data_IF_503415081780
#
_entry.id   IF_503415081780
#
_cell.length_a   1.000
_cell.length_b   1.000
_cell.length_c   1.000
_cell.angle_alpha   90.00
_cell.angle_beta   90.00
_cell.angle_gamma   90.00
#
_symmetry.space_group_name_H-M   'P 1'
#
loop_
_entity.id
_entity.type
_entity.pdbx_description
1 polymer ?
#
# COMPACT_ATOMS: atom_id res chain seq x y z
N UNK A 1 -4.94 -23.71 12.28
CA UNK A 1 -5.15 -23.32 11.08
C UNK A 1 -5.99 -22.45 11.14
N UNK A 2 -5.43 -20.85 11.51
CA UNK A 2 -5.98 -19.77 11.54
C UNK A 2 -6.87 -19.01 10.13
N UNK A 3 -7.90 -19.80 10.27
CA UNK A 3 -9.19 -19.43 9.73
C UNK A 3 -9.19 -17.61 9.72
N UNK A 4 -8.94 -17.03 8.87
CA UNK A 4 -8.94 -15.68 8.61
C UNK A 4 -10.62 -15.17 8.68
N UNK A 5 -11.08 -14.38 9.68
CA UNK A 5 -12.40 -13.86 9.99
C UNK A 5 -12.31 -12.74 9.30
N UNK A 6 -13.66 -12.57 8.43
CA UNK A 6 -14.24 -11.31 8.06
C UNK A 6 -13.92 -9.80 8.20
N UNK A 7 -14.24 -10.02 9.51
CA UNK A 7 -13.48 -8.37 10.48
C UNK A 7 -12.19 -8.20 9.68
N UNK A 8 -10.92 -8.92 9.62
CA UNK A 8 -9.82 -9.04 9.62
C UNK A 8 -9.75 -8.52 7.76
N UNK A 9 -10.62 -9.10 6.93
CA UNK A 9 -10.46 -9.25 5.46
C UNK A 9 -10.86 -7.35 5.64
N UNK A 10 -12.11 -6.82 6.04
CA UNK A 10 -12.93 -5.72 6.09
C UNK A 10 -11.90 -4.62 6.78
N UNK A 11 -10.97 -4.77 7.82
CA UNK A 11 -10.05 -4.03 8.48
C UNK A 11 -8.84 -3.74 7.44
N UNK A 12 -8.16 -4.40 7.07
CA UNK A 12 -7.09 -5.10 5.63
C UNK A 12 -7.39 -3.66 4.51
N UNK A 13 -9.09 -4.05 4.17
CA UNK A 13 -9.44 -3.43 2.86
C UNK A 13 -9.56 -2.03 3.52
N UNK A 14 -10.01 -1.56 4.71
CA UNK A 14 -9.92 -0.22 5.14
C UNK A 14 -8.44 0.25 5.23
N UNK A 15 -7.43 -0.60 5.97
CA UNK A 15 -5.90 0.31 5.57
C UNK A 15 -5.61 0.62 3.86
N UNK A 16 -5.85 -0.65 3.45
CA UNK A 16 -5.93 -0.55 1.78
C UNK A 16 -6.37 0.66 1.46
N UNK A 17 -7.17 1.31 1.22
CA UNK A 17 -8.62 2.12 0.71
C UNK A 17 -9.09 1.37 -0.17
N UNK A 18 -9.37 0.32 -0.16
CA UNK A 18 -10.37 -0.81 -1.36
C UNK A 18 -11.82 -0.48 -0.21
N UNK A 19 -12.56 0.01 -1.11
CA UNK A 19 -14.05 -0.62 -1.01
C UNK A 19 -14.74 -1.78 -1.44
N UNK A 20 -15.00 -2.95 -0.50
CA UNK A 20 -15.52 -4.53 -0.86
C UNK A 20 -16.33 -4.03 -0.69
N UNK A 21 -17.45 -5.64 -1.43
CA UNK A 21 -18.83 -5.68 -1.66
C UNK A 21 -18.30 -6.80 -0.37
N UNK A 22 -19.92 -7.38 0.09
CA UNK A 22 -19.87 -8.48 0.77
C UNK A 22 -20.23 -9.70 0.37
N UNK A 23 -20.31 -10.07 -0.68
CA UNK A 23 -19.91 -11.15 -1.70
C UNK A 23 -17.81 -11.26 -1.92
N UNK A 24 -17.72 -9.90 -2.27
CA UNK A 24 -16.14 -10.28 -2.13
C UNK A 24 -15.23 -10.56 -0.99
N UNK A 25 -15.87 -9.89 -0.09
CA UNK A 25 -15.27 -9.95 1.26
C UNK A 25 -15.08 -11.75 1.66
N UNK A 26 -16.38 -11.98 1.51
CA UNK A 26 -16.58 -13.98 1.68
C UNK A 26 -15.66 -14.63 0.76
N UNK A 27 -15.61 -14.07 -0.33
CA UNK A 27 -14.55 -14.79 -1.42
C UNK A 27 -13.04 -14.40 -0.86
N UNK A 28 -12.26 -13.20 -0.12
CA UNK A 28 -11.39 -12.98 -0.13
C UNK A 28 -10.72 -13.74 1.23
N UNK A 29 -12.23 -13.79 1.64
CA UNK A 29 -11.87 -14.39 3.31
C UNK A 29 -11.00 -15.77 3.03
N UNK A 30 -11.91 -16.72 1.93
CA UNK A 30 -11.42 -18.17 1.51
C UNK A 30 -9.72 -17.86 0.52
N UNK A 31 -9.80 -17.04 0.00
CA UNK A 31 -8.75 -16.85 -0.73
C UNK A 31 -7.07 -17.10 0.13
N UNK A 32 -7.62 -15.47 0.85
CA UNK A 32 -6.74 -15.08 1.75
C UNK A 32 -6.03 -16.12 2.55
N UNK A 33 -6.91 -17.01 3.16
CA UNK A 33 -7.20 -18.20 4.14
C UNK A 33 -5.76 -19.12 3.56
N UNK A 34 -5.62 -19.31 2.35
CA UNK A 34 -5.27 -20.60 1.44
C UNK A 34 -4.00 -20.05 0.98
N UNK A 35 -4.06 -18.46 0.88
CA UNK A 35 -2.46 -17.97 0.85
C UNK A 35 -1.78 -17.75 2.15
N UNK A 36 -2.37 -17.33 3.48
CA UNK A 36 -1.47 -17.92 4.48
C UNK A 36 -1.11 -19.19 4.43
N UNK A 37 -1.79 -20.24 4.82
CA UNK A 37 -1.57 -21.53 4.88
C UNK A 37 -0.31 -21.42 3.75
N UNK A 38 -0.25 -21.37 2.71
CA UNK A 38 1.04 -21.38 1.78
C UNK A 38 2.24 -20.51 2.62
N UNK A 39 2.39 -19.30 3.02
CA UNK A 39 2.78 -18.70 3.65
C UNK A 39 3.73 -19.25 5.01
N UNK A 40 2.32 -20.07 5.59
CA UNK A 40 2.68 -20.23 7.03
C UNK A 40 3.97 -21.94 7.26
N UNK A 41 4.46 -22.33 5.20
CA UNK A 41 5.36 -23.20 5.46
C UNK A 41 6.89 -22.71 5.69
N UNK A 42 6.10 -21.63 5.30
CA UNK A 42 8.26 -20.64 5.45
C UNK A 42 8.70 -20.96 7.22
N UNK A 43 7.67 -20.92 7.99
CA UNK A 43 8.02 -21.29 9.47
C UNK A 43 9.18 -22.16 9.86
N UNK A 44 8.80 -23.28 8.74
CA UNK A 44 9.43 -24.49 8.69
C UNK A 44 10.95 -24.24 8.69
N UNK A 45 12.23 -23.15 7.93
CA UNK A 45 13.08 -22.81 7.96
C UNK A 45 13.65 -22.33 9.06
N UNK A 46 14.62 -22.30 9.74
CA UNK A 46 15.67 -21.55 10.68
C UNK A 46 16.09 -20.72 9.87
N UNK A 47 15.59 -19.08 10.57
CA UNK A 47 16.26 -17.90 10.12
C UNK A 47 16.76 -17.15 11.19
N UNK A 48 17.23 -17.77 12.55
CA UNK A 48 17.75 -16.96 13.95
C UNK A 48 19.09 -16.53 13.39
N UNK A 49 20.28 -16.96 12.49
CA UNK A 49 21.02 -17.22 12.46
C UNK A 49 21.43 -15.47 11.36
N UNK A 50 20.54 -15.10 10.34
CA UNK A 50 20.65 -14.56 9.54
C UNK A 50 20.17 -12.94 9.66
N UNK A 51 20.23 -12.03 8.91
CA UNK A 51 19.69 -10.83 9.18
C UNK A 51 18.66 -10.64 8.11
N UNK A 52 17.20 -10.47 7.98
CA UNK A 52 16.66 -9.66 6.52
C UNK A 52 17.55 -9.45 5.68
N UNK A 53 17.10 -9.36 4.52
CA UNK A 53 17.72 -8.77 3.38
C UNK A 53 16.45 -8.07 2.58
N UNK A 54 16.56 -6.15 3.24
CA UNK A 54 15.77 -5.21 2.78
C UNK A 54 16.08 -5.03 0.96
N UNK A 55 17.34 -4.73 0.41
CA UNK A 55 17.97 -4.67 -1.09
C UNK A 55 18.95 -5.38 -1.10
N UNK A 56 18.98 -5.54 -2.58
CA UNK A 56 19.91 -7.00 -2.94
C UNK A 56 21.07 -6.59 -3.33
N UNK A 57 21.10 -4.69 -3.93
CA UNK A 57 22.39 -3.50 -3.77
C UNK A 57 22.77 -3.68 -2.96
N UNK A 58 24.17 -3.45 -2.76
CA UNK A 58 24.87 -3.00 -1.61
C UNK A 58 24.81 -1.32 -1.98
N UNK A 59 23.82 -0.64 -1.77
CA UNK A 59 23.96 0.53 -2.04
C UNK A 59 24.14 1.36 -0.56
N UNK A 60 24.74 2.72 -0.21
CA UNK A 60 24.81 3.29 1.24
C UNK A 60 24.93 4.83 0.45
N UNK A 61 24.21 5.21 1.62
CA UNK A 61 24.30 6.98 1.44
C UNK A 61 24.26 7.53 -0.25
N UNK A 62 23.03 7.11 -0.60
CA UNK A 62 22.88 7.70 -2.20
C UNK A 62 22.02 9.05 -1.87
N UNK A 63 23.33 10.24 -1.75
CA UNK A 63 22.60 11.31 -1.90
C UNK A 63 22.49 12.26 -2.78
N UNK A 64 21.73 13.34 -2.86
CA UNK A 64 21.44 14.19 -4.33
C UNK A 64 22.07 15.14 -3.57
N UNK A 65 22.92 16.09 -4.51
CA UNK A 65 23.57 17.60 -4.06
C UNK A 65 22.35 18.62 -4.20
N UNK A 66 22.45 19.84 -3.64
CA UNK A 66 21.56 20.40 -2.53
C UNK A 66 21.58 21.88 -3.76
N UNK A 67 21.28 21.12 -4.81
CA UNK A 67 21.26 22.54 -6.19
C UNK A 67 19.67 22.67 -6.30
N UNK A 68 19.41 23.77 -6.98
CA UNK A 68 17.97 24.17 -7.41
C UNK A 68 17.90 23.52 -8.44
N UNK A 69 16.96 22.77 -9.30
CA UNK A 69 16.17 22.56 -10.51
C UNK A 69 15.09 23.07 -11.13
N UNK A 70 15.21 23.40 -12.25
CA UNK A 70 13.42 23.64 -12.81
C UNK A 70 12.65 22.82 -12.35
N UNK A 71 11.16 23.65 -11.24
CA UNK A 71 10.17 22.11 -11.62
C UNK A 71 9.03 22.25 -12.64
N UNK A 72 8.18 20.85 -12.74
CA UNK A 72 7.46 21.27 -13.94
C UNK A 72 6.81 22.18 -14.37
N UNK A 73 6.65 22.52 -15.63
CA UNK A 73 5.37 23.39 -15.60
C UNK A 73 3.78 22.96 -14.94
N UNK A 74 3.50 24.19 -14.80
CA UNK A 74 1.95 23.87 -13.94
C UNK A 74 1.11 23.06 -14.72
N UNK A 75 0.84 23.16 -16.22
CA UNK A 75 0.19 22.95 -17.23
C UNK A 75 0.11 21.17 -17.23
N UNK A 76 2.18 20.79 -17.04
CA UNK A 76 2.37 19.20 -17.27
C UNK A 76 1.74 18.76 -15.58
N UNK A 77 2.02 19.10 -14.95
CA UNK A 77 1.78 18.78 -13.65
C UNK A 77 0.04 18.80 -13.49
N UNK A 78 -0.98 19.25 -14.01
CA UNK A 78 -2.26 18.97 -14.09
C UNK A 78 -2.76 18.36 -14.66
N UNK A 79 -1.83 17.73 -15.97
CA UNK A 79 -2.33 17.15 -17.28
C UNK A 79 -3.54 15.87 -16.90
N UNK A 80 -2.91 15.43 -15.97
CA UNK A 80 -3.62 14.28 -15.25
C UNK A 80 -4.81 14.26 -14.29
N UNK A 81 -4.95 15.59 -13.79
CA UNK A 81 -5.16 15.56 -12.34
C UNK A 81 -6.98 15.30 -12.82
N UNK A 82 -7.73 14.63 -12.18
CA UNK A 82 -9.40 14.49 -12.20
C UNK A 82 -9.94 15.87 -11.91
N UNK A 83 -9.60 16.75 -10.88
CA UNK A 83 -10.08 17.65 -10.94
C UNK A 83 -8.96 19.46 -10.64
N UNK A 84 -9.08 20.45 -11.05
CA UNK A 84 -8.23 21.10 -11.05
C UNK A 84 -9.36 22.34 -10.57
N UNK A 85 -8.62 23.51 -9.70
CA UNK A 85 -9.15 24.79 -9.66
C UNK A 85 -8.28 25.51 -9.38
N UNK A 86 -8.32 26.72 -10.34
CA UNK A 86 -7.18 27.52 -10.73
C UNK A 86 -5.70 27.22 -10.59
N UNK A 87 -4.76 26.69 -9.47
CA UNK A 87 -3.44 26.23 -9.78
C UNK A 87 -3.33 25.11 -8.56
N UNK A 88 -4.61 24.96 -8.01
CA UNK A 88 -5.12 23.26 -7.26
C UNK A 88 -5.68 22.09 -7.40
N UNK A 89 -4.94 21.09 -6.71
CA UNK A 89 -6.04 19.88 -7.48
C UNK A 89 -7.48 20.15 -6.50
N UNK A 90 -8.41 19.77 -7.15
CA UNK A 90 -9.73 19.73 -5.88
C UNK A 90 -9.90 18.98 -5.88
N UNK A 91 -10.28 18.34 -4.51
CA UNK A 91 -10.35 17.20 -3.71
C UNK A 91 -11.93 16.92 -2.97
N UNK A 92 -12.31 16.73 -2.65
CA UNK A 92 -13.33 16.48 -1.62
C UNK A 92 -12.64 17.10 -0.55
N UNK A 93 -13.13 17.67 0.16
CA UNK A 93 -12.86 18.42 2.19
C UNK A 93 -12.94 17.84 2.95
N UNK A 94 -11.63 17.24 3.80
CA UNK A 94 -11.32 16.48 4.30
C UNK A 94 -12.29 16.65 5.74
N UNK A 95 -13.70 15.99 6.20
CA UNK A 95 -14.34 16.64 7.44
C UNK A 95 -13.87 15.56 8.25
N UNK A 96 -13.57 15.93 9.64
CA UNK A 96 -13.65 14.67 10.72
C UNK A 96 -15.23 13.90 10.13
N UNK A 97 -14.71 12.61 10.29
CA UNK A 97 -16.16 11.95 11.11
C UNK A 97 -16.18 11.99 12.63
N UNK A 98 -17.06 13.34 12.87
CA UNK A 98 -17.58 12.56 14.45
C UNK A 98 -18.28 12.16 14.36
#
# INVERSE_FOLDING_TARGET
>A
MSTLDRSVVEKVAGLARIELTDEEIERFTAQLSVVLDAVDRLRSVDTSAIPPTASVLPVDNVMREDVVRPSLPLEEVFRNAPGRDGDYFRVQTVLEQR
#
